data_IF_822210545939
#
_entry.id   IF_822210545939
#
_cell.length_a   1.000
_cell.length_b   1.000
_cell.length_c   1.000
_cell.angle_alpha   90.00
_cell.angle_beta   90.00
_cell.angle_gamma   90.00
#
_symmetry.space_group_name_H-M   'P 1'
#
loop_
_entity.id
_entity.type
_entity.pdbx_description
1 polymer ?
#
# COMPACT_ATOMS: atom_id res chain seq x y z
N UNK A 1 -16.25 -7.76 6.12
CA UNK A 1 -17.40 -6.56 5.56
C UNK A 1 -16.30 -5.23 5.36
N UNK A 2 -15.68 -4.88 6.56
CA UNK A 2 -14.46 -3.68 6.50
C UNK A 2 -13.82 -3.18 5.45
N UNK A 3 -13.65 -4.62 4.88
CA UNK A 3 -12.29 -3.83 4.05
C UNK A 3 -13.59 -3.90 2.27
N UNK A 4 -14.51 -4.28 1.57
CA UNK A 4 -15.37 -4.83 1.17
C UNK A 4 -15.62 -3.14 0.55
N UNK A 5 -16.47 -2.60 2.27
CA UNK A 5 -17.17 -1.25 2.38
C UNK A 5 -15.71 -0.16 1.60
N UNK A 6 -14.37 -0.49 2.20
CA UNK A 6 -13.13 0.40 1.84
C UNK A 6 -13.11 0.48 0.51
N UNK A 7 -12.65 -0.76 0.17
CA UNK A 7 -12.95 -1.06 -1.48
C UNK A 7 -13.70 0.13 -2.32
N UNK A 8 -15.05 -0.13 -1.80
CA UNK A 8 -16.13 -0.16 -2.54
C UNK A 8 -16.46 1.61 -2.85
N UNK A 9 -16.07 2.49 -1.11
CA UNK A 9 -15.93 3.33 -1.54
C UNK A 9 -14.56 4.30 -2.16
N UNK A 10 -13.39 3.58 -2.16
CA UNK A 10 -12.33 3.72 -3.07
C UNK A 10 -12.92 4.07 -4.49
N UNK A 11 -13.57 2.85 -5.03
CA UNK A 11 -14.09 2.52 -6.07
C UNK A 11 -14.55 3.75 -6.89
N UNK A 12 -15.77 4.13 -5.60
CA UNK A 12 -16.69 5.35 -6.34
C UNK A 12 -16.11 6.55 -6.32
N UNK A 13 -15.17 6.84 -5.72
CA UNK A 13 -14.37 7.78 -5.40
C UNK A 13 -13.24 8.35 -6.02
N UNK A 14 -12.69 7.01 -6.84
CA UNK A 14 -11.32 7.06 -7.54
C UNK A 14 -10.89 8.13 -7.69
N UNK A 15 -11.06 8.65 -8.48
CA UNK A 15 -11.05 9.64 -9.52
C UNK A 15 -10.87 10.90 -8.90
N UNK A 16 -11.46 11.62 -8.08
CA UNK A 16 -11.54 12.72 -7.03
C UNK A 16 -10.81 12.51 -5.88
N UNK A 17 -10.80 11.52 -5.46
CA UNK A 17 -9.40 11.43 -4.61
C UNK A 17 -8.26 11.36 -4.67
N UNK A 18 -8.07 10.78 -6.26
CA UNK A 18 -6.95 10.78 -6.90
C UNK A 18 -6.93 12.54 -7.44
N UNK A 19 -7.78 13.22 -7.69
CA UNK A 19 -7.18 14.21 -8.29
C UNK A 19 -6.91 15.55 -7.21
N UNK A 20 -7.46 15.50 -5.77
CA UNK A 20 -7.41 16.16 -5.08
C UNK A 20 -6.30 15.68 -4.28
N UNK A 21 -5.72 14.74 -4.03
CA UNK A 21 -4.36 14.51 -3.55
C UNK A 21 -3.13 14.24 -4.56
N UNK A 22 -3.78 15.05 -5.35
CA UNK A 22 -2.54 15.48 -6.87
C UNK A 22 -2.30 17.07 -6.86
N UNK A 23 -3.51 17.29 -6.92
CA UNK A 23 -3.96 19.04 -7.40
C UNK A 23 -4.73 19.58 -6.46
N UNK A 24 -4.55 19.82 -5.32
CA UNK A 24 -5.52 20.31 -4.30
C UNK A 24 -6.68 21.84 -4.71
N UNK A 25 -4.92 22.50 -5.12
CA UNK A 25 -5.49 23.87 -6.00
C UNK A 25 -6.60 23.39 -6.72
N UNK A 26 -6.42 23.13 -8.23
CA UNK A 26 -6.90 22.68 -9.52
C UNK A 26 -8.64 21.70 -8.75
N UNK A 27 -8.24 21.05 -7.85
CA UNK A 27 -9.46 19.86 -7.08
C UNK A 27 -10.70 21.45 -6.58
N UNK A 28 -9.98 22.48 -5.63
CA UNK A 28 -10.99 23.19 -5.30
C UNK A 28 -11.39 24.05 -6.63
N UNK A 29 -10.37 24.50 -7.40
CA UNK A 29 -11.02 25.24 -8.79
C UNK A 29 -11.95 24.68 -9.76
N UNK A 30 -12.08 23.30 -9.67
CA UNK A 30 -13.29 22.20 -10.22
C UNK A 30 -14.44 22.71 -9.17
N UNK A 31 -14.68 22.85 -8.38
CA UNK A 31 -15.80 23.00 -7.46
C UNK A 31 -15.71 22.09 -6.79
N UNK A 32 -14.57 20.95 -6.54
CA UNK A 32 -14.56 19.64 -5.32
C UNK A 32 -14.20 20.70 -3.90
N UNK A 33 -15.12 19.79 -2.84
CA UNK A 33 -15.26 20.48 -1.57
C UNK A 33 -13.47 19.13 -0.82
N UNK A 34 -12.48 19.77 -0.96
CA UNK A 34 -10.84 19.53 -0.92
C UNK A 34 -10.95 19.08 0.38
N UNK A 35 -11.44 19.42 1.09
CA UNK A 35 -11.50 18.82 2.87
C UNK A 35 -12.20 17.47 3.28
N UNK A 36 -13.23 17.81 2.55
CA UNK A 36 -14.27 16.25 2.71
C UNK A 36 -13.65 15.61 1.93
N UNK A 37 -13.03 15.18 0.61
CA UNK A 37 -12.16 14.29 0.42
C UNK A 37 -10.86 13.98 1.30
N UNK A 38 -10.35 14.95 1.76
CA UNK A 38 -9.05 14.39 2.44
C UNK A 38 -9.51 13.98 3.75
N UNK A 39 -10.47 14.31 4.41
CA UNK A 39 -10.62 13.88 5.65
C UNK A 39 -11.68 12.28 5.33
N UNK A 40 -12.29 12.03 3.99
CA UNK A 40 -12.41 11.02 4.27
C UNK A 40 -11.47 10.04 3.93
N UNK A 41 -10.73 10.36 3.04
CA UNK A 41 -9.28 9.41 3.00
C UNK A 41 -8.50 9.11 3.94
N UNK A 42 -8.47 10.16 5.11
CA UNK A 42 -7.87 9.89 6.43
C UNK A 42 -9.04 9.19 6.95
N UNK A 43 -9.92 9.17 7.01
CA UNK A 43 -10.56 7.98 7.57
C UNK A 43 -10.52 6.43 7.23
N UNK A 44 -10.31 6.65 6.06
CA UNK A 44 -10.27 5.23 4.93
C UNK A 44 -9.08 4.74 5.83
N UNK A 45 -7.81 5.21 5.47
CA UNK A 45 -7.01 5.40 6.01
C UNK A 45 -6.55 4.59 7.46
N UNK A 46 -7.10 5.30 8.28
CA UNK A 46 -7.03 5.35 9.92
C UNK A 46 -8.29 4.20 10.36
N UNK A 47 -9.20 3.27 9.31
CA UNK A 47 -10.08 2.53 10.14
C UNK A 47 -9.81 1.23 9.04
N UNK A 48 -8.73 1.06 7.94
CA UNK A 48 -7.93 0.20 7.57
C UNK A 48 -6.48 -0.33 8.56
N UNK A 49 -6.06 0.88 8.85
CA UNK A 49 -4.97 0.52 9.83
C UNK A 49 -5.60 0.04 11.16
N UNK A 50 -6.44 0.82 11.50
CA UNK A 50 -7.13 0.24 12.97
C UNK A 50 -7.21 -1.35 13.24
N UNK A 51 -8.37 -1.61 12.06
CA UNK A 51 -8.60 -2.95 11.54
C UNK A 51 -6.88 -3.64 11.73
N UNK A 52 -5.91 -3.43 11.03
CA UNK A 52 -5.06 -4.58 10.14
C UNK A 52 -3.97 -4.49 11.85
N UNK A 53 -3.58 -4.10 12.19
CA UNK A 53 -3.08 -3.81 13.44
C UNK A 53 -3.36 -4.61 14.29
N UNK A 54 -5.07 -4.88 14.51
CA UNK A 54 -5.51 -5.92 15.86
C UNK A 54 -5.66 -7.16 15.33
N UNK A 55 -5.46 -7.54 13.51
CA UNK A 55 -5.30 -8.44 13.45
C UNK A 55 -3.59 -9.36 13.17
N UNK A 56 -2.52 -8.40 13.16
CA UNK A 56 -1.39 -9.20 13.07
C UNK A 56 -0.27 -7.95 14.02
N UNK A 57 -0.46 -6.31 14.45
CA UNK A 57 0.24 -6.32 15.23
C UNK A 57 0.90 -4.91 14.53
N UNK A 58 1.42 -3.99 14.82
CA UNK A 58 1.38 -2.89 14.76
C UNK A 58 2.70 -2.76 13.97
N UNK A 59 4.01 -3.42 13.98
CA UNK A 59 5.05 -3.71 13.30
C UNK A 59 4.89 -4.06 11.94
N UNK A 60 4.54 -5.14 11.79
CA UNK A 60 3.84 -5.63 10.45
C UNK A 60 3.40 -4.99 9.87
N UNK A 61 1.83 -4.20 10.44
CA UNK A 61 1.51 -3.14 9.62
C UNK A 61 2.44 -1.87 8.79
N UNK A 62 3.00 -1.28 9.92
CA UNK A 62 4.15 -0.22 9.07
C UNK A 62 5.08 -0.44 8.08
N UNK A 63 5.46 -1.99 8.36
CA UNK A 63 6.62 -2.72 6.75
C UNK A 63 6.04 -2.68 6.27
N UNK A 64 4.54 -3.53 6.05
CA UNK A 64 3.80 -4.31 4.68
C UNK A 64 3.09 -2.34 4.29
N UNK A 65 3.13 -1.65 5.31
CA UNK A 65 2.17 -0.13 4.60
C UNK A 65 3.13 0.58 3.75
N UNK A 66 4.43 0.24 4.35
CA UNK A 66 5.64 1.11 3.49
C UNK A 66 6.36 0.23 2.44
N UNK A 67 6.98 -0.39 2.89
CA UNK A 67 8.19 -0.81 1.98
C UNK A 67 7.48 -1.54 0.52
N UNK A 68 6.18 -2.28 0.27
CA UNK A 68 6.01 -2.83 -1.08
C UNK A 68 5.30 -1.42 -1.67
N UNK A 69 5.11 -0.71 -1.01
CA UNK A 69 4.64 0.75 -1.93
C UNK A 69 5.76 1.62 -1.90
N UNK A 70 6.80 1.76 -1.65
CA UNK A 70 8.17 1.87 -1.58
C UNK A 70 8.82 1.47 -3.05
N UNK A 71 8.68 -0.17 -2.95
CA UNK A 71 8.56 -1.03 -3.84
C UNK A 71 8.19 -0.51 -5.14
N UNK A 72 6.83 -0.56 -5.15
CA UNK A 72 5.87 -0.29 -6.63
C UNK A 72 6.13 0.63 -7.19
N UNK A 73 6.66 1.63 -6.42
CA UNK A 73 6.70 3.16 -6.67
C UNK A 73 7.98 3.08 -7.91
N UNK A 74 8.86 2.54 -7.67
CA UNK A 74 10.36 2.63 -8.56
C UNK A 74 9.97 1.96 -10.06
N UNK A 75 8.91 1.03 -10.43
CA UNK A 75 8.84 0.76 -11.16
C UNK A 75 6.98 1.30 -12.14
N UNK A 76 6.63 1.71 -11.22
CA UNK A 76 4.96 2.25 -11.34
C UNK A 76 4.85 3.38 -12.67
N UNK A 77 3.78 3.27 -13.64
CA UNK A 77 4.38 4.30 -14.38
C UNK A 77 2.81 5.27 -14.49
N UNK A 78 1.82 4.74 -13.60
CA UNK A 78 0.70 5.26 -13.35
C UNK A 78 -0.32 5.06 -12.15
N UNK A 79 -1.05 5.68 -11.62
CA UNK A 79 -1.72 5.22 -10.19
C UNK A 79 -2.24 4.14 -9.88
N UNK A 80 -2.96 3.58 -11.62
CA UNK A 80 -3.54 2.66 -11.10
C UNK A 80 -2.53 1.17 -11.09
N UNK A 81 -1.46 1.27 -11.68
CA UNK A 81 -0.34 0.66 -12.10
C UNK A 81 0.27 0.29 -10.62
N UNK A 82 0.73 1.51 -9.86
CA UNK A 82 1.22 1.73 -8.70
C UNK A 82 0.59 1.54 -7.79
N UNK A 83 -1.21 1.20 -7.22
CA UNK A 83 -1.54 0.41 -6.66
C UNK A 83 -1.91 -1.08 -6.90
N UNK A 84 -1.84 -1.89 -8.22
CA UNK A 84 -1.80 -2.98 -8.59
C UNK A 84 -0.71 -3.60 -7.90
N UNK A 85 0.22 -2.96 -8.06
CA UNK A 85 1.61 -3.84 -7.84
C UNK A 85 2.42 -3.70 -6.46
N UNK A 86 1.84 -2.44 -5.82
CA UNK A 86 1.61 -2.32 -4.33
C UNK A 86 1.22 -3.66 -3.59
N UNK A 87 0.06 -3.89 -3.76
CA UNK A 87 -1.13 -4.90 -3.24
C UNK A 87 -0.43 -6.73 -4.20
N UNK A 88 0.28 -6.59 -4.89
CA UNK A 88 1.03 -7.29 -5.65
C UNK A 88 2.32 -8.16 -4.62
N UNK A 89 2.89 -7.14 -4.64
CA UNK A 89 4.09 -7.28 -3.81
C UNK A 89 3.24 -7.39 -2.59
N UNK A 90 2.92 -6.95 -1.83
CA UNK A 90 2.32 -7.14 -0.22
C UNK A 90 1.78 -8.82 0.02
N UNK A 91 0.79 -9.03 -1.53
CA UNK A 91 0.47 -10.14 -0.97
C UNK A 91 1.74 -11.25 -1.15
N UNK A 92 2.32 -11.13 -2.16
CA UNK A 92 3.68 -12.14 -2.82
C UNK A 92 4.56 -12.53 -1.12
N UNK A 93 4.82 -11.09 -0.72
CA UNK A 93 5.68 -11.05 0.45
C UNK A 93 4.88 -11.46 1.87
N UNK A 94 3.24 -11.63 2.27
CA UNK A 94 3.13 -12.32 3.24
C UNK A 94 2.58 -13.83 2.81
N UNK A 95 2.80 -14.44 1.50
CA UNK A 95 2.35 -15.57 1.22
C UNK A 95 3.62 -16.66 1.24
N UNK A 96 4.51 -15.97 0.88
CA UNK A 96 6.05 -16.59 0.66
C UNK A 96 6.58 -16.28 2.11
N UNK A 97 6.11 -15.21 3.00
CA UNK A 97 6.82 -15.04 4.41
C UNK A 97 6.30 -15.98 5.17
N UNK A 98 5.02 -16.16 4.81
CA UNK A 98 4.43 -17.12 5.77
C UNK A 98 4.69 -18.30 5.33
N UNK A 99 4.92 -18.90 3.87
CA UNK A 99 5.43 -20.06 3.70
C UNK A 99 7.04 -20.47 4.67
N UNK A 100 7.69 -19.32 4.93
CA UNK A 100 9.27 -19.79 4.76
C UNK A 100 8.85 -19.50 6.29
N UNK A 101 8.17 -18.91 7.27
CA UNK A 101 7.78 -19.11 8.61
C UNK A 101 7.76 -20.48 8.96
N UNK A 102 6.85 -21.16 8.01
CA UNK A 102 6.54 -22.48 8.67
C UNK A 102 7.74 -23.70 8.63
N UNK A 103 8.38 -23.21 7.42
CA UNK A 103 9.51 -24.10 7.30
C UNK A 103 10.53 -24.13 8.46
N UNK A 104 10.57 -22.51 9.18
CA UNK A 104 11.78 -22.12 9.48
C UNK A 104 11.41 -22.25 11.31
N UNK A 105 10.08 -22.14 11.13
CA UNK A 105 9.60 -22.19 12.52
C UNK A 105 9.75 -20.98 12.89
N UNK A 106 9.62 -20.04 12.50
CA UNK A 106 10.11 -18.09 13.16
C UNK A 106 8.95 -17.72 12.75
N UNK A 107 9.28 -16.19 13.87
CA UNK A 107 7.91 -15.39 13.80
C UNK A 107 7.93 -15.15 12.29
N UNK A 108 6.29 -15.44 12.07
CA UNK A 108 5.38 -15.02 10.81
C UNK A 108 5.18 -13.64 10.65
N UNK A 109 5.29 -12.41 11.64
CA UNK A 109 5.37 -11.20 11.55
C UNK A 109 7.31 -10.87 11.00
N UNK A 110 8.19 -11.50 11.68
CA UNK A 110 9.30 -11.30 11.03
C UNK A 110 9.78 -11.40 9.90
N UNK A 111 9.43 -12.73 9.36
CA UNK A 111 9.86 -13.37 8.62
C UNK A 111 9.04 -12.54 7.42
N UNK A 112 7.66 -12.29 7.40
CA UNK A 112 7.33 -11.28 6.27
C UNK A 112 8.09 -9.82 6.15
N UNK A 113 8.19 -10.00 7.21
CA UNK A 113 9.07 -8.28 6.95
C UNK A 113 10.24 -8.79 6.37
N UNK A 114 11.06 -9.55 6.60
CA UNK A 114 12.24 -10.11 5.43
C UNK A 114 11.94 -10.32 4.05
N UNK A 115 10.94 -10.66 3.74
CA UNK A 115 10.55 -11.08 2.69
C UNK A 115 10.41 -10.39 1.86
N UNK A 116 9.53 -9.15 2.29
CA UNK A 116 9.22 -7.95 1.41
C UNK A 116 10.48 -6.83 1.48
N UNK A 117 11.21 -6.84 2.58
CA UNK A 117 12.54 -6.25 2.47
C UNK A 117 13.33 -6.41 1.23
N UNK A 118 13.48 -7.81 1.18
CA UNK A 118 14.30 -8.67 -0.06
C UNK A 118 13.82 -8.61 -1.09
N UNK A 119 12.20 -8.54 -1.36
CA UNK A 119 11.80 -7.71 -2.56
C UNK A 119 12.09 -6.29 -2.43
N UNK A 120 11.81 -5.39 -2.22
CA UNK A 120 12.43 -4.26 -2.13
C UNK A 120 13.89 -4.20 -2.41
N UNK A 121 15.06 -4.67 -1.94
CA UNK A 121 16.54 -4.93 -2.36
C UNK A 121 16.38 -5.28 -3.96
N UNK A 122 15.89 -6.54 -4.24
CA UNK A 122 15.99 -7.07 -5.66
C UNK A 122 15.63 -5.89 -6.58
N UNK A 123 14.25 -5.44 -6.69
CA UNK A 123 13.57 -4.18 -7.13
C UNK A 123 14.51 -3.36 -7.47
N UNK A 124 14.91 -2.69 -6.05
CA UNK A 124 16.13 -1.40 -5.99
C UNK A 124 17.18 -1.67 -6.76
N UNK A 125 17.75 -3.37 -6.49
CA UNK A 125 18.96 -3.16 -7.19
C UNK A 125 18.77 -3.10 -9.39
N UNK A 126 17.63 -3.78 -9.31
CA UNK A 126 17.17 -3.74 -10.71
C UNK A 126 16.56 -2.70 -11.48
N UNK A 127 16.26 -1.64 -10.94
CA UNK A 127 16.49 -0.66 -11.15
C UNK A 127 16.98 0.60 -11.74
N UNK A 128 18.53 0.21 -10.54
CA UNK A 128 19.66 0.79 -10.73
C UNK A 128 20.41 0.34 -11.61
N UNK A 129 20.08 -0.62 -11.91
CA UNK A 129 20.72 -0.95 -13.19
C UNK A 129 19.89 -0.62 -14.85
N UNK A 130 18.95 -0.21 -14.33
CA UNK A 130 18.04 0.50 -15.78
C UNK A 130 18.84 1.64 -16.19
N UNK A 131 19.23 2.49 -15.11
CA UNK A 131 19.57 3.89 -15.01
C UNK A 131 21.26 4.28 -15.31
N UNK A 132 21.74 2.77 -15.48
CA UNK A 132 23.26 3.22 -15.40
C UNK A 132 23.54 2.03 -17.25
#
# INVERSE_FOLDING_TARGET
>A
ITALFIVGVLRLWWRELIFVSFDSVGAAAAGLHVFRYDALLLALIGLTVAVAVQLVGIVLVVAMLVTPAATARLFARDMRSFVAFAIALSVGASVVGLWLSYYANASSGGTIVLVATAEFIVVWLATQFRRA
#
